data_IF_659791544455
#
_entry.id   IF_659791544455
#
_cell.length_a   1.000
_cell.length_b   1.000
_cell.length_c   1.000
_cell.angle_alpha   90.00
_cell.angle_beta   90.00
_cell.angle_gamma   90.00
#
_symmetry.space_group_name_H-M   'P 1'
#
loop_
_entity.id
_entity.type
_entity.pdbx_description
1 polymer ?
#
# COMPACT_ATOMS: atom_id res chain seq x y z
N UNK A 1 -28.92 -3.40 -59.06
CA UNK A 1 -28.57 -4.32 -57.79
C UNK A 1 -27.30 -3.83 -57.11
N UNK A 2 -27.17 -3.02 -55.96
CA UNK A 2 -25.74 -2.70 -55.83
C UNK A 2 -25.32 -4.13 -54.51
N UNK A 3 -24.86 -4.49 -54.86
CA UNK A 3 -24.08 -5.72 -53.35
C UNK A 3 -22.91 -5.15 -52.81
N UNK A 4 -23.88 -4.41 -51.85
CA UNK A 4 -22.99 -4.65 -50.52
C UNK A 4 -21.90 -5.70 -49.74
N UNK A 5 -20.89 -5.72 -49.93
CA UNK A 5 -19.95 -6.62 -49.25
C UNK A 5 -20.01 -6.56 -47.90
N UNK A 6 -20.46 -6.65 -46.98
CA UNK A 6 -20.23 -6.89 -45.50
C UNK A 6 -19.09 -7.47 -45.31
N UNK A 7 -17.76 -6.37 -44.85
CA UNK A 7 -16.37 -7.04 -44.11
C UNK A 7 -16.89 -7.70 -43.09
N UNK A 8 -16.30 -9.04 -42.74
CA UNK A 8 -16.18 -9.08 -41.26
C UNK A 8 -14.74 -9.12 -40.58
N UNK A 9 -14.69 -8.18 -39.89
CA UNK A 9 -13.41 -7.64 -39.17
C UNK A 9 -13.44 -9.02 -37.78
N UNK A 10 -12.45 -9.89 -38.46
CA UNK A 10 -12.02 -10.30 -37.24
C UNK A 10 -10.94 -9.97 -35.88
N UNK A 11 -12.16 -9.82 -35.10
CA UNK A 11 -11.72 -9.44 -33.72
C UNK A 11 -10.65 -10.59 -33.18
N UNK A 12 -9.13 -10.62 -33.26
CA UNK A 12 -8.55 -11.68 -32.71
C UNK A 12 -8.29 -10.83 -31.18
N UNK A 13 -8.73 -12.24 -30.43
CA UNK A 13 -8.69 -12.05 -28.84
C UNK A 13 -7.24 -12.34 -28.80
N UNK A 14 -7.03 -10.72 -27.77
CA UNK A 14 -5.64 -10.11 -27.21
C UNK A 14 -5.52 -11.02 -26.06
N UNK A 15 -4.74 -12.50 -25.99
CA UNK A 15 -4.07 -13.20 -24.53
C UNK A 15 -3.56 -11.62 -24.14
N UNK A 16 -3.84 -11.16 -23.02
CA UNK A 16 -2.81 -10.63 -22.47
C UNK A 16 -2.13 -11.81 -21.62
N UNK A 17 -0.84 -11.92 -22.05
CA UNK A 17 0.48 -12.72 -21.31
C UNK A 17 0.30 -11.82 -19.87
N UNK A 18 0.78 -12.68 -18.80
CA UNK A 18 0.42 -12.03 -17.33
C UNK A 18 2.36 -11.77 -17.64
N UNK A 19 2.32 -10.18 -17.40
CA UNK A 19 3.76 -9.38 -17.23
C UNK A 19 4.66 -10.56 -16.06
N UNK A 20 5.75 -10.77 -16.56
CA UNK A 20 6.86 -11.81 -15.53
C UNK A 20 7.21 -10.54 -14.68
N UNK A 21 6.93 -11.55 -13.39
CA UNK A 21 7.90 -10.71 -12.21
C UNK A 21 9.71 -11.11 -12.56
N UNK A 22 10.04 -9.79 -12.18
CA UNK A 22 11.38 -9.66 -12.12
C UNK A 22 11.86 -9.72 -10.69
N UNK A 23 12.19 -11.43 -10.73
CA UNK A 23 12.33 -11.65 -9.38
C UNK A 23 13.82 -11.50 -8.39
N UNK A 24 14.70 -10.23 -9.31
CA UNK A 24 15.75 -9.72 -8.90
C UNK A 24 15.50 -8.59 -8.36
N UNK A 25 13.83 -7.99 -8.27
CA UNK A 25 13.75 -6.68 -8.03
C UNK A 25 12.08 -6.63 -7.23
N UNK A 26 12.01 -7.95 -6.51
CA UNK A 26 10.93 -8.35 -5.39
C UNK A 26 12.08 -7.78 -4.09
N UNK A 27 11.64 -6.36 -2.99
CA UNK A 27 12.15 -6.25 -2.09
C UNK A 27 11.87 -6.78 -1.18
N UNK A 28 11.01 -7.05 -1.01
CA UNK A 28 10.07 -7.93 0.24
C UNK A 28 9.06 -8.80 0.14
N UNK A 29 8.60 -10.08 0.93
CA UNK A 29 7.54 -10.84 0.89
C UNK A 29 6.96 -11.22 2.27
N UNK A 30 5.76 -11.23 1.76
CA UNK A 30 4.74 -11.32 3.25
C UNK A 30 4.05 -12.70 3.23
N UNK A 31 3.96 -13.69 4.34
CA UNK A 31 2.50 -14.85 3.52
C UNK A 31 1.73 -14.63 5.34
N UNK A 32 0.69 -15.40 4.76
CA UNK A 32 -0.41 -15.19 5.57
C UNK A 32 -1.47 -15.84 4.98
N UNK A 33 -3.40 -15.77 6.15
CA UNK A 33 -4.11 -16.08 5.89
C UNK A 33 -5.04 -14.82 5.63
N UNK A 34 -5.13 -14.20 4.13
CA UNK A 34 -5.49 -12.76 4.10
C UNK A 34 -7.28 -13.01 3.78
N UNK A 35 -7.83 -14.06 3.06
CA UNK A 35 -8.81 -14.42 2.96
C UNK A 35 -9.69 -15.43 3.92
N UNK A 36 -9.30 -15.95 4.84
CA UNK A 36 -9.48 -16.65 6.23
C UNK A 36 -9.84 -18.00 5.45
N UNK A 37 -9.45 -18.44 4.80
CA UNK A 37 -9.54 -19.46 4.16
C UNK A 37 -9.18 -20.62 4.37
N UNK A 38 -8.06 -20.43 5.46
CA UNK A 38 -7.04 -21.66 5.94
C UNK A 38 -5.88 -21.69 5.34
N UNK A 39 -6.03 -21.44 4.21
CA UNK A 39 -4.77 -21.38 3.09
C UNK A 39 -3.44 -20.50 3.30
N UNK A 40 -2.68 -20.45 3.26
CA UNK A 40 -1.23 -19.73 2.85
C UNK A 40 -1.40 -18.94 1.60
N UNK A 41 -1.46 -17.77 1.79
CA UNK A 41 -1.71 -16.65 1.02
C UNK A 41 -0.31 -15.81 0.96
N UNK A 42 0.31 -14.81 -0.20
CA UNK A 42 1.39 -14.61 -0.21
C UNK A 42 1.16 -12.76 -1.01
N UNK A 43 2.16 -11.91 -0.45
CA UNK A 43 1.98 -10.50 -0.92
C UNK A 43 3.54 -10.62 -0.76
N UNK A 44 3.76 -9.78 -2.22
CA UNK A 44 5.42 -9.20 -2.80
C UNK A 44 5.13 -7.72 -2.89
N UNK A 45 6.06 -6.77 -2.46
CA UNK A 45 6.39 -5.58 -2.97
C UNK A 45 7.53 -5.76 -4.15
N UNK A 46 7.40 -5.18 -4.82
CA UNK A 46 8.11 -5.57 -6.35
C UNK A 46 8.58 -4.10 -7.13
N UNK A 47 9.98 -3.83 -6.97
CA UNK A 47 10.15 -2.61 -7.94
C UNK A 47 10.10 -2.68 -9.32
N UNK A 48 9.24 -1.99 -9.98
CA UNK A 48 9.48 -2.19 -11.27
C UNK A 48 10.80 -1.03 -12.47
N UNK A 49 11.15 -0.18 -11.83
CA UNK A 49 12.55 0.24 -12.59
C UNK A 49 13.04 0.87 -11.32
N UNK A 50 14.40 1.49 -11.98
CA UNK A 50 14.63 2.42 -10.54
C UNK A 50 14.05 3.66 -10.33
N UNK A 51 14.11 3.79 -8.88
CA UNK A 51 13.20 4.94 -8.29
C UNK A 51 12.04 5.65 -8.94
N UNK A 52 11.32 4.11 -9.47
CA UNK A 52 9.73 4.12 -10.07
C UNK A 52 8.67 3.36 -8.71
N UNK A 53 7.63 4.01 -9.03
CA UNK A 53 6.45 3.48 -7.67
C UNK A 53 7.08 1.86 -7.88
N UNK A 54 6.87 1.11 -6.58
CA UNK A 54 6.97 0.06 -6.22
C UNK A 54 5.70 -0.96 -6.61
N UNK A 55 5.41 -1.56 -6.96
CA UNK A 55 4.00 -2.67 -7.29
C UNK A 55 3.84 -3.73 -6.05
N UNK A 56 2.55 -4.17 -5.28
CA UNK A 56 2.29 -4.75 -4.42
C UNK A 56 1.25 -5.95 -5.46
N UNK A 57 1.68 -7.20 -5.41
CA UNK A 57 1.54 -8.18 -5.88
C UNK A 57 0.82 -9.25 -4.98
N UNK A 58 -0.25 -9.30 -5.01
CA UNK A 58 -1.03 -10.51 -4.00
C UNK A 58 -1.46 -11.87 -4.88
N UNK A 59 -1.56 -12.62 -4.01
CA UNK A 59 -1.80 -14.39 -4.50
C UNK A 59 -2.33 -14.97 -3.32
N UNK A 60 -3.92 -15.62 -3.59
CA UNK A 60 -4.13 -16.33 -2.65
C UNK A 60 -4.49 -17.87 -3.09
N UNK A 61 -4.04 -18.42 -2.08
CA UNK A 61 -4.33 -20.11 -2.25
C UNK A 61 -5.45 -20.75 -2.70
N UNK A 62 -5.30 -21.25 -3.46
CA UNK A 62 -5.84 -22.47 -4.49
C UNK A 62 -5.85 -24.02 -3.28
N UNK A 63 -6.84 -23.90 -2.50
CA UNK A 63 -6.31 -25.27 -1.67
C UNK A 63 -7.27 -26.37 -2.36
N UNK A 64 -7.46 -26.47 -3.77
CA UNK A 64 -8.22 -27.67 -4.12
C UNK A 64 -7.08 -28.30 -5.27
N UNK A 65 -5.95 -26.82 -5.89
CA UNK A 65 -5.13 -27.12 -7.04
C UNK A 65 -3.95 -27.11 -6.45
N UNK A 66 -3.79 -26.74 -5.06
CA UNK A 66 -2.58 -26.74 -4.48
C UNK A 66 -1.26 -25.39 -4.80
N UNK A 67 -2.10 -24.37 -4.89
CA UNK A 67 -0.96 -23.37 -5.54
C UNK A 67 -1.25 -22.14 -5.64
N UNK A 68 -0.53 -21.36 -5.13
CA UNK A 68 -0.66 -19.59 -5.40
C UNK A 68 -1.47 -18.66 -6.97
N UNK A 69 -2.21 -18.44 -6.80
CA UNK A 69 -3.05 -17.87 -7.50
C UNK A 69 -3.09 -16.73 -7.59
N UNK A 70 -2.72 -15.44 -8.78
CA UNK A 70 -2.82 -14.10 -8.77
C UNK A 70 -3.91 -13.70 -8.31
N UNK A 71 -4.19 -12.67 -7.53
CA UNK A 71 -5.55 -12.31 -6.78
C UNK A 71 -5.43 -10.44 -7.55
N UNK A 72 -4.48 -9.99 -8.02
CA UNK A 72 -4.26 -8.66 -7.95
C UNK A 72 -2.77 -8.25 -7.86
N UNK A 73 -2.72 -7.10 -8.61
CA UNK A 73 -1.59 -6.09 -8.33
C UNK A 73 -2.06 -4.44 -8.08
N UNK A 74 -1.53 -4.08 -7.32
CA UNK A 74 -1.71 -2.77 -6.75
C UNK A 74 -0.57 -2.04 -7.46
N UNK A 75 -0.53 -0.99 -8.27
CA UNK A 75 0.46 -0.40 -8.64
C UNK A 75 0.59 1.15 -8.23
N UNK A 76 1.69 1.92 -8.70
CA UNK A 76 1.75 2.93 -8.53
C UNK A 76 1.59 3.67 -6.82
N UNK A 77 0.89 2.53 -5.83
CA UNK A 77 0.69 3.28 -4.45
C UNK A 77 1.43 3.05 -3.34
N UNK A 78 3.11 2.86 -3.77
CA UNK A 78 4.67 2.85 -3.25
C UNK A 78 5.67 3.88 -3.89
N UNK A 79 5.46 5.20 -3.29
CA UNK A 79 6.01 6.45 -4.11
C UNK A 79 7.82 6.48 -3.58
N UNK A 80 8.47 5.22 -3.25
CA UNK A 80 9.97 5.37 -2.67
C UNK A 80 10.56 4.73 -3.31
N UNK A 81 11.51 5.02 -2.89
CA UNK A 81 12.88 4.88 -3.50
C UNK A 81 13.64 3.53 -2.86
N UNK A 82 13.79 2.45 -3.21
CA UNK A 82 14.23 0.96 -3.12
C UNK A 82 15.86 1.26 -3.93
N UNK A 83 17.03 1.20 -2.77
CA UNK A 83 18.27 1.57 -3.15
C UNK A 83 19.31 -0.11 -3.16
N UNK A 84 18.43 -0.90 -3.18
CA UNK A 84 19.42 -2.29 -2.55
C UNK A 84 20.14 -2.69 -4.16
N UNK A 85 19.80 -3.35 -5.23
CA UNK A 85 19.89 -3.85 -6.13
C UNK A 85 20.86 -3.33 -7.39
N UNK A 86 20.22 -1.83 -7.74
CA UNK A 86 21.34 -1.19 -9.04
C UNK A 86 22.24 -0.86 -7.97
N UNK A 87 22.29 -0.03 -6.65
CA UNK A 87 23.41 0.77 -6.11
C UNK A 87 23.76 0.22 -5.24
N UNK A 88 24.75 -0.78 -5.11
CA UNK A 88 25.70 -1.36 -4.24
C UNK A 88 26.11 -0.98 -3.72
N UNK A 89 26.11 -0.80 -2.14
CA UNK A 89 26.98 0.34 -1.15
C UNK A 89 25.96 1.23 -0.73
N UNK A 90 24.73 1.14 -0.94
CA UNK A 90 23.61 2.17 -0.52
C UNK A 90 22.38 0.99 1.10
N UNK A 91 23.22 0.39 1.08
CA UNK A 91 22.59 -0.93 2.23
C UNK A 91 22.03 -0.57 3.49
N UNK A 92 21.60 0.52 4.06
CA UNK A 92 20.89 0.84 5.18
C UNK A 92 19.96 2.51 4.94
N UNK A 93 19.05 1.70 3.87
CA UNK A 93 17.94 2.95 3.85
C UNK A 93 16.52 2.19 4.77
N UNK A 94 17.03 3.86 5.71
CA UNK A 94 15.38 3.63 6.44
C UNK A 94 14.20 4.07 5.82
N UNK A 95 14.03 3.40 4.45
CA UNK A 95 13.17 3.69 3.71
C UNK A 95 12.06 3.18 2.98
N UNK A 96 12.90 1.87 3.14
CA UNK A 96 12.63 0.32 3.00
C UNK A 96 11.11 0.22 3.24
N UNK A 97 9.62 -0.08 2.59
CA UNK A 97 8.38 -0.73 2.85
C UNK A 97 8.67 -1.74 3.42
N UNK A 98 7.66 -2.11 5.08
CA UNK A 98 7.73 -3.35 5.59
C UNK A 98 6.65 -3.81 5.68
N UNK A 99 6.63 -5.16 5.70
CA UNK A 99 4.83 -5.64 5.51
C UNK A 99 5.03 -6.77 6.88
N UNK A 100 4.15 -6.38 7.75
CA UNK A 100 4.15 -6.98 8.73
C UNK A 100 2.74 -7.88 8.58
N UNK A 101 2.01 -9.56 8.58
CA UNK A 101 1.22 -10.11 9.24
C UNK A 101 0.61 -9.60 10.36
N UNK A 102 -0.93 -9.78 10.56
CA UNK A 102 -1.43 -9.48 12.06
C UNK A 102 -2.54 -10.42 12.38
N UNK A 103 -2.91 -10.50 13.63
CA UNK A 103 -3.98 -11.60 13.99
C UNK A 103 -4.61 -11.62 13.73
N UNK A 104 -5.63 -10.77 13.10
CA UNK A 104 -6.73 -10.78 12.57
C UNK A 104 -7.10 -11.28 11.00
N UNK A 105 -5.71 -11.66 10.05
CA UNK A 105 -5.75 -11.39 8.79
C UNK A 105 -5.41 -10.50 8.25
N UNK A 106 -5.17 -9.10 8.36
CA UNK A 106 -4.92 -7.96 8.05
C UNK A 106 -3.15 -8.48 7.67
N UNK A 107 -2.93 -6.91 6.65
CA UNK A 107 -1.47 -6.62 6.29
C UNK A 107 -1.37 -5.26 6.81
N UNK A 108 0.09 -5.08 7.78
CA UNK A 108 0.36 -4.02 8.09
C UNK A 108 1.14 -3.34 7.01
N UNK A 109 1.11 -2.38 6.26
CA UNK A 109 2.04 -1.78 5.24
C UNK A 109 2.72 -0.58 5.71
N UNK A 110 3.96 -0.72 6.32
CA UNK A 110 4.87 0.81 6.86
C UNK A 110 5.70 1.43 5.79
N UNK A 111 5.20 2.15 5.69
CA UNK A 111 5.79 2.89 4.62
C UNK A 111 6.92 4.32 5.06
N UNK A 112 7.69 4.47 5.38
CA UNK A 112 8.89 5.13 6.09
C UNK A 112 9.30 6.19 4.76
N UNK A 113 9.15 7.42 5.21
CA UNK A 113 9.63 8.31 4.56
C UNK A 113 10.54 8.61 4.02
N UNK A 114 11.12 9.19 2.85
CA UNK A 114 12.41 9.80 2.60
C UNK A 114 12.58 11.07 3.48
N UNK A 115 13.56 11.12 4.24
CA UNK A 115 13.76 12.87 4.64
C UNK A 115 13.75 13.55 3.96
N UNK A 116 13.08 14.66 3.88
CA UNK A 116 12.80 15.50 3.05
C UNK A 116 13.34 17.11 3.78
N UNK A 117 15.31 17.14 3.53
CA UNK A 117 15.54 17.81 4.46
C UNK A 117 15.51 17.01 6.21
N UNK A 118 14.60 18.19 7.27
CA UNK A 118 14.53 17.65 8.12
C UNK A 118 13.36 16.95 8.60
N UNK A 119 12.18 16.91 7.68
CA UNK A 119 10.93 16.47 7.92
C UNK A 119 10.80 14.94 7.67
N UNK A 120 10.08 14.42 7.70
CA UNK A 120 9.91 13.07 8.13
C UNK A 120 8.43 12.81 8.05
N UNK A 121 7.74 11.96 7.52
CA UNK A 121 6.13 12.05 7.66
C UNK A 121 6.52 10.04 6.84
N UNK A 122 6.13 8.86 8.17
CA UNK A 122 6.35 7.47 7.54
C UNK A 122 4.56 7.51 7.75
N UNK A 123 4.06 6.68 6.86
CA UNK A 123 3.08 6.11 7.04
C UNK A 123 2.67 4.45 7.27
N UNK A 124 1.31 4.75 7.94
CA UNK A 124 0.79 3.27 8.28
C UNK A 124 -0.21 2.58 7.44
N UNK A 125 -0.46 1.73 6.26
CA UNK A 125 -1.67 1.39 5.88
C UNK A 125 -2.07 -0.25 6.54
N UNK A 126 -3.30 -0.56 6.62
CA UNK A 126 -3.93 -1.64 7.22
C UNK A 126 -4.90 -2.03 6.22
N UNK A 127 -3.93 -3.13 5.31
CA UNK A 127 -4.55 -3.78 4.32
C UNK A 127 -5.63 -4.84 4.84
N UNK A 128 -6.89 -5.25 4.53
CA UNK A 128 -7.70 -6.70 4.48
C UNK A 128 -8.35 -6.78 3.46
N UNK A 129 -8.73 -8.31 3.12
CA UNK A 129 -9.06 -8.66 2.14
C UNK A 129 -10.86 -8.55 2.61
N UNK A 130 -11.40 -7.97 1.62
CA UNK A 130 -12.92 -8.21 2.09
C UNK A 130 -13.48 -8.10 0.35
N UNK A 131 -14.87 -8.93 1.03
CA UNK A 131 -15.44 -9.06 -0.28
C UNK A 131 -15.16 -9.59 -2.15
N UNK A 132 -13.71 -10.32 -2.02
CA UNK A 132 -12.92 -10.14 -3.43
C UNK A 132 -12.18 -9.26 -4.04
N UNK A 133 -11.57 -8.26 -2.66
CA UNK A 133 -10.86 -7.51 -3.12
C UNK A 133 -9.85 -6.96 -1.56
N UNK A 134 -8.30 -6.49 -1.79
CA UNK A 134 -7.86 -5.71 -0.97
C UNK A 134 -8.22 -4.61 -0.53
N UNK A 135 -8.69 -4.29 0.26
CA UNK A 135 -9.19 -2.41 1.11
C UNK A 135 -8.15 -1.95 2.05
N UNK A 136 -8.47 -1.01 2.38
CA UNK A 136 -7.54 0.04 3.13
C UNK A 136 -8.65 -0.31 4.69
N UNK A 137 -8.29 -0.66 5.81
CA UNK A 137 -8.88 -0.93 6.93
C UNK A 137 -8.46 0.52 7.83
N UNK A 138 -7.45 0.73 7.58
CA UNK A 138 -6.64 2.11 8.58
C UNK A 138 -5.84 2.62 8.26
N UNK A 139 -5.75 4.26 8.47
CA UNK A 139 -4.19 4.68 7.97
C UNK A 139 -3.92 5.13 9.34
N UNK A 140 -2.42 5.11 9.16
CA UNK A 140 -1.83 6.28 10.45
C UNK A 140 -0.64 7.01 10.03
N UNK A 141 -0.06 7.99 10.42
CA UNK A 141 0.90 8.35 10.22
C UNK A 141 1.82 8.95 11.44
N UNK A 142 3.06 9.34 11.14
CA UNK A 142 3.91 10.11 11.78
C UNK A 142 4.35 10.64 11.52
N UNK A 143 5.25 12.20 11.87
CA UNK A 143 5.50 13.43 11.56
C UNK A 143 6.33 14.08 12.34
N UNK A 144 7.75 14.51 11.75
CA UNK A 144 8.64 15.08 12.64
C UNK A 144 9.01 16.24 11.86
N UNK A 145 9.94 17.03 12.80
CA UNK A 145 10.71 18.00 12.15
C UNK A 145 12.26 18.15 12.68
N UNK A 146 12.93 17.29 12.36
CA UNK A 146 13.92 17.29 13.54
C UNK A 146 15.22 18.18 13.54
N UNK A 147 14.77 19.42 12.84
CA UNK A 147 15.30 20.52 12.99
C UNK A 147 14.31 21.70 13.65
N UNK A 148 13.64 21.09 14.04
CA UNK A 148 12.63 22.54 14.84
C UNK A 148 12.00 21.95 16.23
N UNK A 149 12.22 22.57 17.04
CA UNK A 149 11.98 21.92 18.56
C UNK A 149 10.24 22.17 18.84
N UNK A 150 10.09 20.76 19.09
CA UNK A 150 8.50 20.58 19.34
C UNK A 150 7.61 20.64 18.24
N UNK A 151 7.95 20.33 16.62
CA UNK A 151 7.23 19.97 15.89
C UNK A 151 7.16 18.48 15.27
N UNK A 152 6.25 17.62 15.80
CA UNK A 152 5.33 16.38 15.59
C UNK A 152 4.17 16.44 15.42
N UNK A 153 3.52 15.71 14.81
CA UNK A 153 2.56 15.26 14.90
C UNK A 153 1.98 13.57 14.17
N UNK A 154 1.24 12.89 15.18
CA UNK A 154 0.59 11.94 14.28
C UNK A 154 -0.64 11.26 14.31
N UNK A 155 -1.36 10.57 13.30
CA UNK A 155 -2.22 10.39 13.61
C UNK A 155 -2.96 8.69 13.35
N UNK A 156 -3.72 7.80 13.80
CA UNK A 156 -4.19 6.74 13.64
C UNK A 156 -6.04 6.78 13.36
N UNK A 157 -6.16 6.72 12.60
CA UNK A 157 -7.73 6.40 12.29
C UNK A 157 -8.26 4.64 11.66
N UNK A 158 -9.42 4.69 11.60
CA UNK A 158 -10.29 3.36 11.41
C UNK A 158 -10.79 3.81 10.55
N UNK A 159 -10.41 3.71 8.96
CA UNK A 159 -11.29 4.07 7.16
C UNK A 159 -12.58 3.45 7.70
N UNK A 160 -12.97 2.41 7.89
CA UNK A 160 -13.87 1.77 7.74
C UNK A 160 -15.06 2.41 8.43
N UNK A 161 -14.89 2.92 9.57
CA UNK A 161 -15.95 3.85 11.38
C UNK A 161 -15.11 5.11 11.13
N UNK A 162 -14.46 5.76 10.13
CA UNK A 162 -14.21 7.03 10.46
C UNK A 162 -13.61 7.64 11.41
N UNK A 163 -13.51 6.67 12.29
CA UNK A 163 -13.18 7.25 13.71
C UNK A 163 -11.66 6.73 14.51
N UNK A 164 -10.94 8.21 15.13
CA UNK A 164 -9.38 7.73 15.41
C UNK A 164 -9.18 9.13 16.34
N UNK A 165 -7.81 9.02 16.61
CA UNK A 165 -7.15 10.11 17.11
C UNK A 165 -6.16 10.87 16.49
N UNK A 166 -5.57 12.07 16.18
CA UNK A 166 -4.70 12.61 16.28
C UNK A 166 -4.08 13.83 17.23
N UNK A 167 -2.67 13.67 16.83
CA UNK A 167 -2.19 14.04 18.01
C UNK A 167 -1.46 15.39 17.54
N UNK A 168 -1.34 16.68 18.09
CA UNK A 168 0.29 17.53 17.52
C UNK A 168 0.62 18.47 18.58
N UNK A 169 2.22 18.50 18.62
CA UNK A 169 2.96 19.47 19.57
C UNK A 169 2.58 20.97 19.52
N UNK A 170 2.14 21.47 19.97
CA UNK A 170 2.26 22.76 20.60
C UNK A 170 3.94 23.19 20.63
N UNK A 171 3.76 24.85 20.00
CA UNK A 171 5.15 25.43 20.46
C UNK A 171 5.93 25.73 21.39
N UNK A 172 4.75 25.32 22.98
CA UNK A 172 5.22 25.37 24.34
C UNK A 172 5.61 23.47 24.78
N UNK A 173 5.92 23.29 24.15
CA UNK A 173 6.08 21.50 24.18
C UNK A 173 5.03 20.67 24.77
N UNK A 174 3.86 20.91 24.66
CA UNK A 174 3.11 20.24 24.83
C UNK A 174 2.05 19.73 23.50
N UNK A 175 1.78 18.52 24.03
CA UNK A 175 0.74 17.74 22.44
C UNK A 175 -0.76 17.74 23.13
N UNK A 176 -1.23 18.34 21.97
CA UNK A 176 -2.85 18.67 21.90
C UNK A 176 -3.50 17.81 21.24
N UNK A 177 -4.10 16.68 21.73
CA UNK A 177 -4.91 15.66 21.14
C UNK A 177 -5.94 16.13 20.42
N UNK A 178 -6.73 15.19 19.38
CA UNK A 178 -8.01 15.28 18.76
C UNK A 178 -8.61 14.30 18.58
N UNK A 179 -10.01 13.59 18.44
CA UNK A 179 -10.89 13.04 17.90
C UNK A 179 -11.06 12.74 16.33
N UNK A 180 -10.83 11.50 15.67
CA UNK A 180 -10.72 11.12 14.49
C UNK A 180 -12.32 11.30 14.52
N UNK A 181 -13.31 12.14 13.73
CA UNK A 181 -14.78 11.09 13.27
C UNK A 181 -15.01 11.96 11.79
N UNK A 182 -15.03 11.21 10.84
CA UNK A 182 -15.52 11.27 9.60
C UNK A 182 -16.29 10.09 8.98
N UNK A 183 -17.23 10.59 8.14
CA UNK A 183 -17.67 9.01 7.32
C UNK A 183 -16.79 8.12 7.14
N UNK A 184 -17.11 6.95 7.45
CA UNK A 184 -16.21 5.73 7.39
C UNK A 184 -16.65 5.20 6.09
N UNK A 185 -15.59 4.60 5.39
CA UNK A 185 -15.73 4.67 3.89
C UNK A 185 -14.92 3.36 3.41
N UNK A 186 -14.76 2.88 2.18
CA UNK A 186 -14.23 1.77 1.74
C UNK A 186 -13.65 1.91 0.89
N UNK A 187 -12.08 1.76 0.41
CA UNK A 187 -11.89 2.15 -0.35
C UNK A 187 -11.05 0.85 -1.27
N UNK A 188 -11.45 0.14 -1.90
CA UNK A 188 -10.07 -0.79 -2.61
C UNK A 188 -8.72 -0.12 -2.56
N UNK A 189 -7.41 -1.14 -2.28
CA UNK A 189 -6.36 -0.39 -1.82
C UNK A 189 -5.44 0.06 -3.56
N UNK A 190 -6.24 -0.45 -4.87
CA UNK A 190 -5.63 0.08 -5.39
C UNK A 190 -6.55 1.52 -5.94
N UNK A 191 -7.75 2.23 -5.60
CA UNK A 191 -7.73 3.58 -5.53
C UNK A 191 -7.93 4.24 -4.17
N UNK A 192 -6.49 3.55 -3.21
CA UNK A 192 -6.24 4.56 -2.24
C UNK A 192 -5.94 5.97 -2.62
N UNK A 193 -6.09 7.04 -1.99
CA UNK A 193 -5.27 7.92 -1.94
C UNK A 193 -4.51 8.64 -0.30
N UNK A 194 -3.65 8.72 -0.58
CA UNK A 194 -2.80 9.19 0.86
C UNK A 194 -3.64 10.75 1.34
N UNK A 195 -4.33 11.59 0.57
CA UNK A 195 -4.58 12.70 0.61
C UNK A 195 -6.03 12.52 1.43
N UNK A 196 -6.66 11.62 1.35
CA UNK A 196 -7.69 11.00 1.95
C UNK A 196 -7.41 10.72 3.46
N UNK A 197 -6.42 9.85 4.00
CA UNK A 197 -5.94 10.05 4.79
C UNK A 197 -5.71 10.89 5.95
N UNK A 198 -4.93 11.60 5.29
CA UNK A 198 -4.37 13.15 6.04
C UNK A 198 -5.28 13.91 6.60
N UNK A 199 -6.04 14.13 5.49
CA UNK A 199 -7.56 15.10 5.44
C UNK A 199 -8.30 14.67 6.43
N UNK A 200 -8.42 13.54 6.53
CA UNK A 200 -9.52 12.62 7.81
C UNK A 200 -8.98 13.19 9.38
N UNK A 201 -7.44 13.52 9.06
CA UNK A 201 -6.29 13.05 10.44
C UNK A 201 -6.72 15.08 10.88
N UNK A 202 -7.09 16.05 9.68
CA UNK A 202 -7.23 17.25 9.85
C UNK A 202 -6.25 17.87 8.75
N UNK A 203 -5.47 17.53 8.42
CA UNK A 203 -3.73 17.78 7.33
C UNK A 203 -4.49 18.73 6.55
#
# INVERSE_FOLDING_TARGET
>A
MRSMLFGLALLAPTVALAEPIETQKIITGLTGDWNGDGGTDLVMIVETKPSDPMDMYFFLRDREANFLKPAGIVREQIYREWNGYDRPGYEASDTEPELTALPNGSIKLYLPAMPVGSKRTNQTLTLAYRDGAFIVAGFAYDYHDYLEDNVASDCDYNVLTGKGKSSRMQPDGTTKQKTVAVEGKVFAFSEWNPGTGFSACGE
#
